data_IF_208366815329
#
_entry.id   IF_208366815329
#
_cell.length_a   1.000
_cell.length_b   1.000
_cell.length_c   1.000
_cell.angle_alpha   90.00
_cell.angle_beta   90.00
_cell.angle_gamma   90.00
#
_symmetry.space_group_name_H-M   'P 1'
#
loop_
_entity.id
_entity.type
_entity.pdbx_description
1 polymer ?
#
# COMPACT_ATOMS: atom_id res chain seq x y z
N UNK A 1 -2.51 -9.48 -1.22
CA UNK A 1 -3.14 -8.36 0.11
C UNK A 1 -3.46 -6.96 -0.92
N UNK A 2 -4.51 -7.01 -0.83
CA UNK A 2 -5.54 -5.50 -1.32
C UNK A 2 -5.11 -4.90 -0.07
N UNK A 3 -4.25 -3.44 -0.71
CA UNK A 3 -3.58 -2.24 0.35
C UNK A 3 -4.51 -1.02 -0.34
N UNK A 4 -5.25 -0.03 0.58
CA UNK A 4 -6.23 1.13 0.04
C UNK A 4 -4.74 2.32 1.14
N UNK A 5 -4.77 3.16 0.34
CA UNK A 5 -3.86 4.28 1.13
C UNK A 5 -5.14 4.44 2.24
N UNK A 6 -4.84 4.70 3.58
CA UNK A 6 -5.72 5.14 4.34
C UNK A 6 -5.66 7.02 4.50
N UNK A 7 -4.65 7.84 4.31
CA UNK A 7 -4.53 9.23 4.13
C UNK A 7 -3.43 9.11 3.24
N UNK A 8 -3.21 10.63 2.49
CA UNK A 8 -1.93 10.78 1.60
C UNK A 8 -0.46 10.43 2.22
N UNK A 9 0.30 9.91 1.58
CA UNK A 9 1.46 9.06 1.79
C UNK A 9 2.06 9.85 2.52
N UNK A 10 3.36 10.12 2.98
CA UNK A 10 3.94 10.86 3.79
C UNK A 10 4.91 11.42 3.07
N UNK A 11 5.33 10.31 2.04
CA UNK A 11 6.53 10.41 1.25
C UNK A 11 5.77 9.36 -0.16
N UNK A 12 6.33 10.12 -1.68
CA UNK A 12 6.46 9.83 -2.62
C UNK A 12 7.28 9.70 -3.42
N UNK A 13 8.26 8.67 -4.03
CA UNK A 13 8.90 8.73 -4.86
C UNK A 13 8.78 7.98 -5.99
N UNK A 14 9.45 7.94 -7.28
CA UNK A 14 9.39 6.79 -8.10
C UNK A 14 9.79 6.12 -8.27
N UNK A 15 10.19 5.07 -7.47
CA UNK A 15 10.84 3.68 -6.72
C UNK A 15 9.34 3.17 -5.73
N UNK A 16 8.98 4.07 -4.57
CA UNK A 16 8.06 3.86 -3.57
C UNK A 16 7.18 4.88 -3.01
N UNK A 17 5.94 4.35 -2.46
CA UNK A 17 5.24 5.55 -1.22
C UNK A 17 5.59 4.92 0.31
N UNK A 18 5.71 5.59 0.67
CA UNK A 18 5.60 5.24 2.52
C UNK A 18 4.10 5.87 3.25
N UNK A 19 3.30 5.48 4.21
CA UNK A 19 2.27 6.01 4.54
C UNK A 19 1.79 5.71 5.38
N UNK A 20 0.18 5.67 5.77
CA UNK A 20 -0.92 4.60 6.52
C UNK A 20 -1.58 4.24 5.66
N UNK A 21 -1.62 2.80 5.61
CA UNK A 21 -2.22 1.81 4.42
C UNK A 21 -3.71 1.17 5.58
N UNK A 22 -4.74 0.81 4.96
CA UNK A 22 -5.36 -0.54 5.65
C UNK A 22 -5.75 -1.75 4.85
N UNK A 23 -5.33 -2.73 4.71
CA UNK A 23 -5.11 -3.64 4.16
C UNK A 23 -6.24 -4.78 4.62
N UNK A 24 -7.02 -5.83 3.59
CA UNK A 24 -7.36 -7.01 4.25
C UNK A 24 -6.57 -8.18 4.60
N UNK A 25 -6.87 -8.91 5.81
CA UNK A 25 -6.07 -9.75 6.31
C UNK A 25 -6.97 -11.18 6.07
N UNK A 26 -6.86 -11.96 5.31
CA UNK A 26 -7.13 -13.18 4.67
C UNK A 26 -7.12 -14.03 5.82
N UNK A 27 -6.10 -14.49 6.38
CA UNK A 27 -6.08 -15.02 7.70
C UNK A 27 -7.00 -14.99 8.24
N UNK A 28 -7.39 -13.80 8.83
CA UNK A 28 -7.77 -13.50 10.43
C UNK A 28 -8.57 -12.85 9.75
N UNK A 29 -9.89 -13.15 8.44
CA UNK A 29 -10.83 -12.26 7.45
C UNK A 29 -11.17 -11.28 8.50
N UNK A 30 -10.34 -9.88 8.24
CA UNK A 30 -11.23 -8.56 8.99
C UNK A 30 -9.60 -7.61 8.12
N UNK A 31 -10.07 -6.37 7.94
CA UNK A 31 -9.66 -5.26 8.06
C UNK A 31 -8.53 -4.91 8.70
N UNK A 32 -7.33 -4.30 8.51
CA UNK A 32 -6.30 -3.81 9.64
C UNK A 32 -5.48 -2.41 8.94
N UNK A 33 -4.87 -1.94 9.96
CA UNK A 33 -4.82 -0.52 9.23
C UNK A 33 -2.56 -0.85 10.02
N UNK A 34 -1.79 -0.53 8.71
CA UNK A 34 -0.32 -0.37 8.89
C UNK A 34 -0.04 0.66 8.85
N UNK A 35 0.82 1.59 10.33
CA UNK A 35 1.61 2.97 9.75
C UNK A 35 2.78 3.16 9.61
N UNK A 36 3.08 3.87 8.76
CA UNK A 36 4.83 3.90 7.93
C UNK A 36 5.11 2.43 6.88
N UNK A 37 3.97 1.88 6.46
CA UNK A 37 4.09 1.03 5.21
C UNK A 37 5.32 1.46 3.97
N UNK A 38 6.13 1.23 3.35
CA UNK A 38 6.13 1.49 2.87
C UNK A 38 5.73 0.34 1.54
N UNK A 39 4.82 0.82 0.55
CA UNK A 39 4.61 0.27 -0.82
C UNK A 39 5.76 0.38 -1.71
N UNK A 40 6.42 -0.46 -2.27
CA UNK A 40 7.56 -0.66 -3.13
C UNK A 40 6.29 -0.67 -4.58
N UNK A 41 6.71 0.53 -5.45
CA UNK A 41 5.75 -0.12 -6.87
C UNK A 41 6.19 -0.98 -8.33
N UNK A 42 7.63 -1.80 -8.00
CA UNK A 42 7.81 -3.15 -8.04
C UNK A 42 7.03 -4.02 -8.24
N UNK A 43 5.99 -3.91 -7.07
CA UNK A 43 4.81 -4.96 -6.68
C UNK A 43 3.57 -4.82 -7.48
N UNK A 44 3.22 -3.39 -7.83
CA UNK A 44 2.27 -2.81 -7.78
C UNK A 44 1.71 -3.88 -9.35
N UNK A 45 0.33 -4.62 -9.79
CA UNK A 45 0.69 -4.95 -10.78
C UNK A 45 0.75 -4.38 -12.18
N UNK A 46 -0.02 -3.35 -12.14
CA UNK A 46 -0.46 -1.85 -13.39
C UNK A 46 1.42 -1.26 -13.94
N UNK A 47 2.26 -1.61 -13.23
CA UNK A 47 3.38 -0.40 -13.40
C UNK A 47 3.41 -0.26 -14.69
N UNK A 48 2.85 -1.09 -16.00
CA UNK A 48 3.73 -1.19 -17.29
C UNK A 48 2.95 -1.02 -18.26
N UNK A 49 1.09 -0.71 -17.82
CA UNK A 49 0.68 0.26 -18.83
C UNK A 49 0.05 1.87 -19.03
N UNK A 50 1.01 2.12 -19.84
CA UNK A 50 0.93 3.18 -20.31
C UNK A 50 0.58 3.48 -21.53
#
# INVERSE_FOLDING_TARGET
MWFQRHEEPKQITDDYEQGTYVYFDYEKWSQRKKEQFTFEYRYLEDKDFD
#
